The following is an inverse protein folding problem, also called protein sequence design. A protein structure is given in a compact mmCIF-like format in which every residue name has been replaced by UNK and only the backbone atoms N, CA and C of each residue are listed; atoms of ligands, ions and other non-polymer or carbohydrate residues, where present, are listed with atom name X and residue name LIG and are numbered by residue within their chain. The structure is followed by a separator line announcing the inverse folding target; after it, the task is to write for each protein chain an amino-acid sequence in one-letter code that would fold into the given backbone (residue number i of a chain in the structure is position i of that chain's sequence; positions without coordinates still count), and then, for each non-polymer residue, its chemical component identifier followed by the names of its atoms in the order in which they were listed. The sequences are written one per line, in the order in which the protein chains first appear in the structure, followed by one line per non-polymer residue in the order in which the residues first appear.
data_IF_067918048349
#
_entry.id   IF_067918048349
#
_cell.length_a   1.000
_cell.length_b   1.000
_cell.length_c   1.000
_cell.angle_alpha   90.00
_cell.angle_beta   90.00
_cell.angle_gamma   90.00
#
_symmetry.space_group_name_H-M   'P 1'
#
loop_
_entity.id
_entity.type
_entity.pdbx_description
1 polymer ?
#
# COMPACT_ATOMS: atom_id res chain seq x y z
N UNK A 1 0.63 11.40 -14.77
CA UNK A 1 0.46 11.26 -13.56
C UNK A 1 -0.18 13.04 -13.25
N UNK A 2 -1.27 12.69 -12.60
CA UNK A 2 -1.72 14.44 -12.55
C UNK A 2 -1.74 14.55 -11.22
N UNK A 3 -1.15 15.98 -11.62
CA UNK A 3 -0.71 16.88 -10.38
C UNK A 3 -1.61 16.66 -9.45
N UNK A 4 -0.97 16.59 -8.23
CA UNK A 4 -1.79 17.16 -7.06
C UNK A 4 -2.78 18.16 -6.90
N UNK A 5 -3.96 18.27 -7.07
CA UNK A 5 -4.83 19.54 -7.03
C UNK A 5 -4.85 19.86 -5.43
N UNK A 6 -4.45 21.46 -5.32
CA UNK A 6 -4.87 22.14 -3.72
C UNK A 6 -6.52 22.70 -3.76
N UNK A 7 -6.22 22.40 -2.40
CA UNK A 7 -8.12 23.37 -1.99
C UNK A 7 -8.14 24.41 -2.40
N UNK A 8 -7.32 25.32 -2.42
CA UNK A 8 -7.31 26.39 -2.53
C UNK A 8 -6.29 26.96 -3.46
N UNK A 9 -6.61 27.98 -4.55
CA UNK A 9 -5.84 28.33 -5.34
C UNK A 9 -4.92 29.09 -5.11
N UNK A 10 -3.42 29.42 -5.95
CA UNK A 10 -2.91 30.74 -5.67
C UNK A 10 -3.17 32.11 -4.76
N UNK A 11 -4.27 32.43 -5.27
CA UNK A 11 -5.05 33.28 -5.15
C UNK A 11 -6.05 33.16 -3.43
N UNK A 12 -5.71 31.92 -3.04
CA UNK A 12 -6.84 31.74 -1.63
C UNK A 12 -8.01 31.30 -2.11
N UNK A 13 -8.35 31.67 -3.28
CA UNK A 13 -9.64 31.36 -3.35
C UNK A 13 -9.96 29.43 -3.58
N UNK A 14 -11.35 29.67 -2.54
CA UNK A 14 -11.71 27.91 -3.68
C UNK A 14 -11.81 27.60 -4.67
N UNK A 15 -11.07 26.12 -5.03
CA UNK A 15 -10.50 25.34 -6.03
C UNK A 15 -11.36 24.83 -7.17
N UNK A 16 -12.82 25.12 -7.66
CA UNK A 16 -13.94 24.59 -8.38
C UNK A 16 -13.77 23.01 -8.50
N UNK A 17 -12.14 22.91 -9.35
CA UNK A 17 -11.66 21.33 -9.43
C UNK A 17 -11.71 20.32 -8.26
N UNK A 18 -11.31 21.25 -7.42
CA UNK A 18 -11.07 20.57 -6.01
C UNK A 18 -12.26 20.06 -5.10
N UNK A 19 -12.05 18.46 -5.12
CA UNK A 19 -13.59 17.93 -4.91
C UNK A 19 -13.22 17.40 -3.49
N UNK A 20 -13.52 17.94 -2.30
CA UNK A 20 -13.21 17.37 -0.60
C UNK A 20 -14.55 16.42 -0.66
N UNK A 21 -13.85 14.97 -1.12
CA UNK A 21 -15.10 13.71 -0.44
C UNK A 21 -14.84 13.69 1.41
N UNK A 22 -13.88 14.15 1.90
CA UNK A 22 -13.84 14.18 3.00
C UNK A 22 -14.53 15.26 4.28
N UNK A 23 -14.95 16.30 3.60
CA UNK A 23 -15.67 17.06 4.12
C UNK A 23 -16.65 16.53 5.98
N UNK A 24 -16.80 17.08 6.80
CA UNK A 24 -17.59 16.82 7.97
C UNK A 24 -18.52 16.79 8.12
N UNK A 25 -19.60 16.40 8.23
CA UNK A 25 -21.07 16.97 8.68
C UNK A 25 -21.66 17.58 9.13
N UNK A 26 -22.32 18.75 9.52
CA UNK A 26 -23.10 19.45 10.76
C UNK A 26 -23.44 18.46 11.92
N UNK A 27 -22.77 18.29 13.22
CA UNK A 27 -23.37 17.41 14.07
C UNK A 27 -24.55 17.66 14.55
N UNK A 28 -25.33 16.83 14.33
CA UNK A 28 -26.46 16.42 14.84
C UNK A 28 -26.95 16.71 16.27
N UNK A 29 -27.67 17.21 17.29
CA UNK A 29 -27.46 17.10 18.92
C UNK A 29 -28.02 16.10 19.08
N UNK A 30 -27.35 15.11 19.93
CA UNK A 30 -27.71 13.75 20.39
C UNK A 30 -27.52 12.85 19.68
N UNK A 31 -26.39 12.98 18.44
CA UNK A 31 -26.18 11.84 17.51
C UNK A 31 -24.67 12.25 16.81
N UNK A 32 -23.90 12.21 17.80
CA UNK A 32 -22.23 12.18 17.72
C UNK A 32 -21.65 10.94 17.19
N UNK A 33 -22.32 10.04 17.82
CA UNK A 33 -22.22 8.17 17.83
C UNK A 33 -22.75 7.28 17.45
N UNK A 34 -22.56 6.93 16.30
CA UNK A 34 -23.06 5.29 16.17
C UNK A 34 -22.74 4.17 16.09
N UNK A 35 -23.93 3.24 16.05
CA UNK A 35 -23.49 1.82 16.36
C UNK A 35 -22.78 1.28 15.33
N UNK A 36 -22.55 1.02 14.31
CA UNK A 36 -22.63 -0.21 12.85
C UNK A 36 -22.78 -1.62 13.22
N UNK A 37 -23.31 -1.91 11.97
CA UNK A 37 -22.38 -3.39 11.99
C UNK A 37 -22.67 -3.63 10.41
N UNK A 38 -21.47 -4.06 10.28
CA UNK A 38 -20.79 -4.73 8.36
C UNK A 38 -21.20 -6.01 8.15
N UNK A 39 -21.45 -6.65 7.11
CA UNK A 39 -21.81 -7.42 6.60
C UNK A 39 -20.56 -7.75 5.13
N UNK A 40 -19.47 -7.89 5.39
CA UNK A 40 -19.04 -8.52 4.39
C UNK A 40 -18.71 -9.92 3.97
N UNK A 41 -19.08 -10.45 2.61
CA UNK A 41 -19.72 -11.75 2.18
C UNK A 41 -18.12 -11.96 1.78
N UNK A 42 -17.32 -11.40 1.23
CA UNK A 42 -15.65 -11.33 0.59
C UNK A 42 -15.11 -12.48 1.78
N UNK A 43 -15.24 -12.49 3.19
CA UNK A 43 -14.99 -13.18 4.05
C UNK A 43 -15.19 -14.40 4.12
N UNK A 44 -16.30 -15.11 3.45
CA UNK A 44 -17.03 -16.06 3.48
C UNK A 44 -17.79 -17.10 2.18
N UNK A 45 -17.38 -16.06 0.87
CA UNK A 45 -18.00 -16.11 -0.09
C UNK A 45 -16.93 -15.64 -0.87
N UNK A 46 -16.73 -16.53 -2.36
CA UNK A 46 -15.85 -16.29 -3.36
C UNK A 46 -16.63 -14.34 -3.97
N UNK A 47 -15.89 -13.69 -4.05
CA UNK A 47 -16.26 -12.30 -4.35
C UNK A 47 -16.60 -12.35 -5.73
N UNK A 48 -18.05 -11.99 -5.64
CA UNK A 48 -19.56 -12.15 -6.92
C UNK A 48 -18.29 -10.69 -8.11
N UNK A 49 -17.57 -10.10 -8.03
CA UNK A 49 -16.71 -9.80 -8.73
C UNK A 49 -15.88 -10.67 -9.64
N UNK A 50 -14.95 -11.78 -8.17
CA UNK A 50 -14.63 -13.00 -9.16
C UNK A 50 -14.94 -13.85 -9.90
N UNK A 51 -15.94 -14.66 -9.46
CA UNK A 51 -17.22 -14.98 -10.13
C UNK A 51 -17.62 -14.76 -11.37
N UNK A 52 -18.12 -13.33 -11.57
CA UNK A 52 -18.39 -12.60 -12.62
C UNK A 52 -17.33 -12.93 -13.54
N UNK A 53 -16.10 -12.55 -13.27
CA UNK A 53 -15.08 -12.41 -14.21
C UNK A 53 -14.18 -13.63 -14.20
N UNK A 54 -14.63 -14.58 -13.46
CA UNK A 54 -14.35 -16.36 -14.39
C UNK A 54 -15.20 -16.27 -15.25
N UNK A 55 -16.52 -15.95 -15.21
CA UNK A 55 -17.20 -16.33 -16.52
C UNK A 55 -17.35 -15.60 -17.42
N UNK A 56 -16.59 -14.81 -17.47
CA UNK A 56 -16.66 -13.51 -18.35
C UNK A 56 -15.31 -14.03 -19.24
N UNK A 57 -14.15 -14.59 -18.48
CA UNK A 57 -12.95 -15.27 -19.28
C UNK A 57 -13.37 -16.50 -19.67
N UNK A 58 -14.22 -16.96 -19.25
CA UNK A 58 -14.29 -18.60 -19.73
C UNK A 58 -15.34 -18.34 -21.30
N UNK A 59 -16.40 -17.05 -21.38
CA UNK A 59 -16.98 -16.62 -22.53
C UNK A 59 -15.98 -15.92 -23.68
N UNK A 60 -14.69 -15.44 -22.36
CA UNK A 60 -13.91 -14.27 -23.87
C UNK A 60 -12.82 -15.49 -23.85
N UNK A 61 -12.71 -16.21 -23.93
CA UNK A 61 -11.35 -17.02 -23.91
C UNK A 61 -11.10 -17.68 -25.32
N UNK A 62 -10.16 -16.22 -26.14
CA UNK A 62 -10.09 -16.87 -27.00
C UNK A 62 -8.93 -17.91 -27.48
N UNK A 63 -8.41 -18.27 -27.07
CA UNK A 63 -7.51 -19.59 -26.77
C UNK A 63 -8.67 -20.77 -27.67
N UNK A 64 -9.78 -20.78 -26.97
CA UNK A 64 -11.07 -21.87 -27.59
C UNK A 64 -11.85 -21.49 -28.85
N UNK A 65 -11.49 -20.19 -29.26
CA UNK A 65 -11.99 -19.68 -30.61
C UNK A 65 -11.20 -20.37 -31.58
N UNK A 66 -9.72 -20.06 -30.98
CA UNK A 66 -8.55 -20.70 -31.75
C UNK A 66 -8.92 -21.70 -31.91
N UNK A 67 -8.84 -22.55 -31.10
CA UNK A 67 -8.78 -24.15 -31.04
C UNK A 67 -9.99 -24.69 -32.03
N UNK A 68 -11.08 -23.73 -32.47
CA UNK A 68 -12.21 -24.11 -33.10
C UNK A 68 -12.31 -24.01 -34.75
N UNK A 69 -11.21 -22.63 -35.08
CA UNK A 69 -10.44 -21.69 -36.19
C UNK A 69 -10.14 -22.95 -36.79
N UNK A 70 -8.96 -23.66 -35.88
CA UNK A 70 -7.86 -24.90 -36.29
C UNK A 70 -8.96 -26.03 -36.65
N UNK A 71 -9.89 -26.62 -36.59
CA UNK A 71 -10.84 -27.07 -37.08
C UNK A 71 -11.39 -27.02 -37.84
N UNK A 72 -12.18 -25.41 -38.41
CA UNK A 72 -12.68 -25.25 -39.11
C UNK A 72 -11.58 -25.04 -40.83
N UNK A 73 -10.37 -24.76 -40.39
CA UNK A 73 -9.19 -24.83 -41.42
C UNK A 73 -9.10 -26.36 -41.55
N UNK A 74 -8.94 -26.94 -40.83
CA UNK A 74 -8.71 -28.66 -40.81
C UNK A 74 -9.40 -28.97 -42.19
N UNK A 75 -11.31 -28.58 -41.66
CA UNK A 75 -12.16 -28.66 -42.46
C UNK A 75 -12.41 -28.08 -43.76
N UNK A 76 -11.94 -26.96 -43.99
CA UNK A 76 -11.62 -26.31 -45.71
C UNK A 76 -10.72 -26.81 -46.31
N UNK A 77 -9.26 -27.24 -45.42
CA UNK A 77 -8.52 -27.74 -46.35
C UNK A 77 -8.58 -29.15 -46.80
N UNK A 78 -9.63 -30.18 -46.07
CA UNK A 78 -9.55 -31.60 -46.93
C UNK A 78 -11.06 -31.32 -48.09
N UNK A 79 -12.09 -30.33 -47.85
CA UNK A 79 -12.99 -29.83 -48.47
C UNK A 79 -12.44 -29.55 -49.97
N UNK A 80 -11.12 -28.42 -49.64
CA UNK A 80 -10.97 -27.99 -51.20
C UNK A 80 -9.88 -27.95 -51.39
N UNK A 81 -8.87 -29.64 -50.79
CA UNK A 81 -7.75 -29.97 -51.02
C UNK A 81 -6.77 -29.14 -51.00
N UNK A 82 -6.78 -27.89 -49.81
CA UNK A 82 -5.90 -27.12 -49.62
C UNK A 82 -4.12 -27.76 -48.95
N UNK A 83 -3.20 -26.85 -48.98
CA UNK A 83 -2.02 -27.56 -48.14
C UNK A 83 -2.78 -27.31 -46.31
N UNK A 84 -3.17 -28.09 -45.82
CA UNK A 84 -3.49 -27.69 -44.00
C UNK A 84 -2.04 -27.06 -43.32
N UNK A 85 -0.82 -27.21 -43.89
CA UNK A 85 0.49 -26.83 -43.28
C UNK A 85 0.81 -25.26 -43.56
N UNK A 86 0.93 -25.24 -44.37
CA UNK A 86 0.59 -23.70 -45.02
C UNK A 86 -0.28 -22.75 -44.31
N UNK A 87 -1.91 -23.14 -44.37
CA UNK A 87 -3.17 -22.74 -43.96
C UNK A 87 -2.88 -22.21 -42.21
N UNK A 88 -2.38 -23.03 -41.46
CA UNK A 88 -1.84 -23.43 -40.36
C UNK A 88 -1.15 -22.06 -39.95
N UNK A 89 0.33 -22.31 -40.62
CA UNK A 89 1.30 -21.01 -40.57
C UNK A 89 0.94 -19.76 -40.43
N UNK A 90 0.00 -19.53 -41.83
CA UNK A 90 -0.47 -18.33 -42.97
C UNK A 90 -1.63 -17.77 -41.50
N UNK A 91 -2.65 -18.57 -40.89
CA UNK A 91 -3.33 -18.17 -39.40
C UNK A 91 -2.40 -18.06 -38.35
N UNK A 92 -1.39 -18.50 -37.86
CA UNK A 92 -0.46 -18.57 -36.76
C UNK A 92 0.15 -17.19 -36.93
N UNK A 93 0.61 -16.55 -38.39
CA UNK A 93 1.36 -15.48 -38.41
C UNK A 93 -0.04 -14.54 -38.49
N UNK A 94 -0.89 -14.80 -38.82
CA UNK A 94 -2.09 -13.72 -39.00
C UNK A 94 -2.24 -13.37 -37.05
N UNK A 95 -2.76 -14.24 -36.28
CA UNK A 95 -2.82 -13.69 -35.34
C UNK A 95 -1.68 -13.24 -34.55
N UNK A 96 -0.06 -13.51 -35.07
CA UNK A 96 0.71 -12.39 -34.25
C UNK A 96 0.74 -10.96 -34.49
N UNK A 97 0.46 -11.01 -36.11
CA UNK A 97 0.31 -9.72 -36.67
C UNK A 97 -1.28 -9.16 -36.11
N UNK A 98 -2.41 -9.87 -36.25
CA UNK A 98 -3.03 -8.68 -35.57
C UNK A 98 -3.46 -9.40 -34.22
N UNK A 99 -2.48 -9.64 -33.65
CA UNK A 99 -2.78 -9.38 -31.85
C UNK A 99 -2.30 -7.99 -31.31
N UNK A 100 -1.82 -7.36 -31.91
CA UNK A 100 -1.50 -5.74 -31.36
C UNK A 100 -3.17 -5.21 -32.02
N UNK A 101 -4.00 -5.39 -32.72
CA UNK A 101 -5.55 -4.60 -33.10
C UNK A 101 -6.21 -5.05 -32.33
N UNK A 102 -6.15 -6.58 -31.77
CA UNK A 102 -6.74 -7.58 -31.13
C UNK A 102 -6.63 -7.03 -29.48
N UNK A 103 -5.39 -6.26 -29.18
CA UNK A 103 -5.33 -5.75 -28.05
C UNK A 103 -5.85 -4.36 -27.76
N UNK A 104 -5.78 -3.60 -28.94
CA UNK A 104 -6.64 -2.41 -28.69
C UNK A 104 -8.00 -2.66 -29.05
N UNK A 105 -8.75 -3.68 -29.32
CA UNK A 105 -10.18 -3.78 -28.91
C UNK A 105 -10.03 -3.69 -26.92
N UNK A 106 -10.94 -2.74 -26.53
CA UNK A 106 -11.10 -2.41 -25.49
C UNK A 106 -11.73 -3.51 -24.88
N UNK A 107 -11.55 -4.14 -23.78
CA UNK A 107 -12.07 -5.23 -23.21
C UNK A 107 -12.79 -4.62 -22.03
N UNK A 108 -12.60 -3.88 -21.52
CA UNK A 108 -13.86 -2.74 -21.01
C UNK A 108 -15.01 -2.62 -21.69
N UNK A 109 -15.30 -2.57 -23.06
CA UNK A 109 -16.28 -2.39 -23.68
C UNK A 109 -17.06 -3.70 -23.76
N UNK A 110 -16.39 -4.90 -24.26
CA UNK A 110 -17.04 -6.41 -23.76
C UNK A 110 -17.32 -6.17 -22.70
N UNK A 111 -16.37 -6.06 -21.26
CA UNK A 111 -17.26 -6.57 -20.75
C UNK A 111 -18.47 -6.01 -19.75
N UNK A 112 -18.29 -4.71 -20.17
CA UNK A 112 -20.00 -4.22 -20.09
C UNK A 112 -21.11 -4.64 -21.33
N UNK A 113 -20.91 -5.03 -22.54
CA UNK A 113 -21.88 -5.62 -22.96
C UNK A 113 -22.34 -7.43 -22.18
N UNK A 114 -21.02 -8.00 -21.63
CA UNK A 114 -21.14 -9.08 -21.17
C UNK A 114 -21.75 -8.79 -19.98
N UNK A 115 -21.62 -7.85 -18.93
CA UNK A 115 -22.62 -7.03 -17.98
C UNK A 115 -23.93 -7.29 -18.23
N UNK A 116 -24.05 -6.64 -19.02
CA UNK A 116 -25.23 -5.97 -19.74
C UNK A 116 -26.71 -6.99 -19.94
N UNK A 117 -25.74 -8.05 -20.34
CA UNK A 117 -26.68 -8.84 -20.90
C UNK A 117 -26.87 -10.20 -20.06
N UNK A 118 -25.85 -11.00 -19.39
CA UNK A 118 -25.90 -11.58 -18.52
C UNK A 118 -25.64 -11.46 -17.04
N UNK A 119 -25.96 -10.34 -16.40
CA UNK A 119 -25.74 -10.30 -15.51
C UNK A 119 -27.09 -10.81 -14.11
N UNK A 120 -28.18 -10.69 -14.47
CA UNK A 120 -29.33 -11.40 -13.93
C UNK A 120 -28.93 -12.94 -13.92
N UNK A 121 -29.09 -13.45 -15.34
CA UNK A 121 -28.48 -14.93 -15.23
C UNK A 121 -27.41 -14.78 -14.23
N UNK A 122 -26.00 -14.49 -14.15
CA UNK A 122 -25.19 -14.85 -13.57
C UNK A 122 -25.62 -14.52 -12.04
N UNK A 123 -26.09 -13.58 -11.81
CA UNK A 123 -26.20 -13.60 -10.39
C UNK A 123 -27.62 -14.51 -9.73
N UNK A 124 -28.32 -14.79 -10.66
CA UNK A 124 -29.36 -15.93 -10.29
C UNK A 124 -28.77 -17.14 -10.14
N UNK A 125 -27.54 -17.65 -11.05
CA UNK A 125 -26.60 -19.34 -10.77
C UNK A 125 -25.61 -18.71 -9.76
N UNK A 126 -25.00 -17.63 -9.10
CA UNK A 126 -24.55 -17.46 -8.02
C UNK A 126 -25.22 -17.81 -6.51
N UNK A 127 -26.46 -17.00 -6.73
CA UNK A 127 -27.20 -17.08 -5.57
C UNK A 127 -27.93 -18.77 -5.40
N UNK A 128 -28.16 -19.13 -6.49
CA UNK A 128 -27.98 -20.52 -6.25
C UNK A 128 -27.16 -21.47 -5.67
N UNK A 129 -25.75 -21.20 -6.66
CA UNK A 129 -25.13 -22.25 -5.82
C UNK A 129 -24.47 -21.54 -4.31
N UNK A 130 -24.33 -20.46 -4.16
CA UNK A 130 -24.38 -20.36 -2.42
C UNK A 130 -25.82 -20.31 -1.73
N UNK A 131 -26.57 -21.17 -2.05
CA UNK A 131 -27.79 -21.24 -1.23
C UNK A 131 -28.51 -19.85 -0.82
N UNK A 132 -28.82 -19.10 -1.52
CA UNK A 132 -29.17 -17.00 -1.53
C UNK A 132 -28.69 -16.73 -0.35
N UNK A 133 -27.21 -17.32 0.58
CA UNK A 133 -26.59 -16.49 1.48
C UNK A 133 -26.11 -14.88 0.92
N UNK A 134 -25.74 -13.99 1.98
CA UNK A 134 -25.71 -12.59 1.37
C UNK A 134 -24.59 -12.27 0.70
N UNK A 135 -24.95 -12.22 -0.35
CA UNK A 135 -23.56 -11.80 -1.67
C UNK A 135 -23.25 -10.51 -1.64
N UNK A 136 -24.03 -9.62 -1.00
CA UNK A 136 -23.61 -8.16 -0.75
C UNK A 136 -22.94 -7.49 -0.33
N UNK A 137 -22.06 -6.55 -0.08
CA UNK A 137 -22.06 -5.59 1.18
C UNK A 137 -23.23 -5.37 2.19
N UNK A 138 -23.27 -4.99 3.20
CA UNK A 138 -24.40 -4.93 4.24
C UNK A 138 -23.87 -3.90 5.10
N UNK A 139 -24.51 -2.96 4.99
CA UNK A 139 -24.31 -1.88 6.48
C UNK A 139 -25.77 -2.36 7.84
N UNK A 140 -25.77 -2.47 8.55
CA UNK A 140 -26.57 -2.10 9.25
C UNK A 140 -26.46 -0.81 10.63
N UNK A 141 -27.69 0.24 10.61
CA UNK A 141 -27.44 1.22 11.36
C UNK A 141 -27.83 0.78 12.80
N UNK A 142 -27.17 1.04 13.80
CA UNK A 142 -27.95 0.27 15.10
C UNK A 142 -28.44 1.29 16.09
N UNK A 143 -28.38 2.52 15.84
CA UNK A 143 -28.49 3.85 16.68
C UNK A 143 -27.49 4.84 16.69
N UNK A 144 -27.56 5.75 17.11
CA UNK A 144 -26.71 7.18 17.41
C UNK A 144 -27.21 7.58 18.70
N UNK A 145 -26.14 8.21 18.93
CA UNK A 145 -26.20 8.33 20.63
C UNK A 145 -25.25 9.90 20.62
N UNK A 146 -25.37 9.98 21.83
CA UNK A 146 -24.48 11.66 22.12
C UNK A 146 -23.23 11.62 23.07
N UNK A 147 -22.56 10.48 23.60
CA UNK A 147 -21.52 10.30 24.16
C UNK A 147 -21.14 8.54 23.52
N UNK A 148 -19.69 8.81 23.51
CA UNK A 148 -19.20 7.49 23.42
C UNK A 148 -18.99 6.55 24.73
N UNK A 149 -19.44 7.11 25.12
CA UNK A 149 -19.60 5.60 26.74
C UNK A 149 -20.98 5.36 26.65
N UNK A 150 -22.18 6.02 26.14
CA UNK A 150 -23.65 5.35 25.91
C UNK A 150 -23.56 4.50 24.77
N UNK A 151 -22.75 5.11 23.47
CA UNK A 151 -22.83 4.11 22.53
C UNK A 151 -22.15 2.72 22.99
N UNK A 152 -21.06 2.98 23.79
CA UNK A 152 -20.48 1.72 23.78
C UNK A 152 -20.93 0.99 25.24
N UNK A 153 -21.54 1.34 26.14
CA UNK A 153 -22.89 0.84 26.71
C UNK A 153 -24.30 -0.01 25.89
N UNK A 154 -24.19 0.73 24.66
CA UNK A 154 -25.54 -0.06 24.09
C UNK A 154 -24.50 -1.33 23.28
N UNK A 155 -23.46 -0.87 22.78
CA UNK A 155 -23.08 -1.64 22.25
C UNK A 155 -23.23 -2.98 22.99
N UNK A 156 -22.56 -3.06 23.82
CA UNK A 156 -22.51 -4.26 24.44
C UNK A 156 -24.35 -5.31 24.48
N UNK A 157 -24.76 -4.20 25.07
CA UNK A 157 -26.55 -4.80 25.39
C UNK A 157 -26.60 -4.92 24.18
N UNK A 158 -26.76 -4.27 22.80
CA UNK A 158 -26.81 -5.27 21.42
C UNK A 158 -25.82 -6.63 20.81
N UNK A 159 -24.70 -6.66 21.64
CA UNK A 159 -24.10 -7.96 21.37
C UNK A 159 -24.38 -9.10 22.32
N UNK A 160 -25.23 -8.67 23.24
CA UNK A 160 -25.81 -10.31 24.46
C UNK A 160 -27.42 -10.49 23.29
N UNK A 161 -27.50 -9.44 22.32
CA UNK A 161 -28.77 -10.26 21.72
C UNK A 161 -28.41 -10.52 20.37
N UNK A 162 -27.65 -10.34 19.61
CA UNK A 162 -27.21 -10.58 18.35
C UNK A 162 -25.72 -10.89 18.48
N UNK A 163 -25.24 -12.16 18.92
CA UNK A 163 -23.68 -12.85 19.22
C UNK A 163 -22.94 -12.84 18.04
N UNK A 164 -23.58 -12.80 16.59
CA UNK A 164 -23.12 -13.39 15.57
C UNK A 164 -22.73 -12.48 14.70
N UNK A 165 -22.85 -10.93 15.09
CA UNK A 165 -22.00 -9.91 14.27
C UNK A 165 -21.65 -9.11 15.31
N UNK A 166 -20.60 -8.26 14.73
CA UNK A 166 -19.37 -7.16 15.23
C UNK A 166 -20.29 -5.89 14.94
N UNK A 167 -19.75 -4.90 16.37
CA UNK A 167 -20.66 -3.89 16.29
C UNK A 167 -19.59 -2.69 16.58
N UNK A 168 -19.30 -2.00 15.74
CA UNK A 168 -18.15 -0.61 15.47
C UNK A 168 -19.48 0.41 16.20
N UNK A 169 -18.31 0.85 17.00
CA UNK A 169 -18.78 2.38 17.45
C UNK A 169 -17.73 3.24 16.84
N UNK A 170 -18.27 4.22 16.05
CA UNK A 170 -17.81 5.69 15.15
C UNK A 170 -18.44 6.81 15.36
N UNK A 171 -17.93 7.91 15.15
CA UNK A 171 -18.53 8.91 14.92
C UNK A 171 -19.52 9.44 13.91
N UNK A 172 -20.46 10.38 14.17
CA UNK A 172 -21.51 10.64 13.05
C UNK A 172 -20.82 11.76 11.97
N UNK A 173 -20.83 11.64 10.74
CA UNK A 173 -20.31 12.41 9.95
C UNK A 173 -19.01 12.74 9.90
N UNK A 174 -18.09 11.72 9.95
CA UNK A 174 -16.93 11.26 8.98
C UNK A 174 -16.45 10.04 8.69
N UNK A 175 -16.14 10.13 7.00
CA UNK A 175 -15.31 8.84 6.83
C UNK A 175 -14.89 8.13 7.60
N UNK A 176 -15.67 6.65 7.76
CA UNK A 176 -15.06 5.41 8.28
C UNK A 176 -14.83 4.61 7.35
N UNK A 177 -13.65 3.85 7.50
CA UNK A 177 -13.26 2.31 6.84
C UNK A 177 -13.89 1.23 6.51
N UNK A 178 -14.88 0.77 5.35
CA UNK A 178 -15.37 -0.11 5.22
C UNK A 178 -15.00 -1.70 5.90
N UNK A 179 -15.83 -2.08 6.97
CA UNK A 179 -15.38 -3.37 7.76
C UNK A 179 -13.81 -3.36 8.20
N UNK A 180 -13.92 -2.63 8.91
CA UNK A 180 -12.27 -2.47 9.61
C UNK A 180 -12.01 -3.94 10.27
N UNK A 181 -10.45 -4.02 10.05
CA UNK A 181 -9.98 -5.06 11.07
C UNK A 181 -10.03 -4.52 12.20
N UNK A 182 -10.59 -5.36 12.71
CA UNK A 182 -10.65 -5.39 14.66
C UNK A 182 -9.39 -4.79 15.18
N UNK A 183 -8.20 -5.66 14.67
CA UNK A 183 -6.59 -5.59 14.99
C UNK A 183 -6.08 -4.23 14.61
N UNK A 184 -6.44 -4.05 13.48
CA UNK A 184 -6.29 -2.24 12.81
C UNK A 184 -6.82 -0.86 13.13
N UNK A 185 -8.39 -1.68 14.02
CA UNK A 185 -8.76 -0.63 14.75
C UNK A 185 -8.73 -0.70 16.25
N UNK A 186 -8.06 0.80 16.70
CA UNK A 186 -7.46 0.83 18.02
C UNK A 186 -7.88 0.23 19.12
N UNK A 187 -8.93 0.69 19.58
CA UNK A 187 -9.28 -0.02 20.74
C UNK A 187 -10.67 -1.20 20.41
N UNK A 188 -10.09 -2.53 21.24
CA UNK A 188 -10.94 -4.08 20.85
C UNK A 188 -11.67 -3.78 22.42
N UNK A 189 -12.71 -4.49 22.14
CA UNK A 189 -13.40 -5.09 23.67
C UNK A 189 -14.32 -6.25 23.27
N UNK A 190 -14.09 -7.11 23.37
CA UNK A 190 -14.50 -8.52 23.18
C UNK A 190 -15.73 -9.25 24.94
N UNK A 191 -16.26 -9.76 24.29
CA UNK A 191 -16.86 -10.30 25.25
C UNK A 191 -16.76 -10.80 26.78
N UNK A 192 -16.21 -11.92 26.42
CA UNK A 192 -15.23 -12.31 27.27
C UNK A 192 -14.05 -11.55 28.15
N UNK A 193 -14.55 -11.41 29.73
CA UNK A 193 -13.45 -10.83 30.66
C UNK A 193 -11.98 -11.25 30.13
N UNK A 194 -11.83 -12.37 30.78
CA UNK A 194 -10.50 -12.67 30.53
C UNK A 194 -9.72 -12.82 28.80
N UNK A 195 -10.86 -12.72 27.92
CA UNK A 195 -9.93 -12.41 26.43
C UNK A 195 -9.50 -11.00 26.54
N UNK A 196 -10.10 -10.18 27.21
CA UNK A 196 -10.22 -9.24 27.35
C UNK A 196 -8.75 -8.82 27.45
N UNK A 197 -8.57 -9.05 29.05
CA UNK A 197 -6.98 -9.09 29.89
C UNK A 197 -6.04 -9.53 28.76
N UNK A 198 -6.28 -11.19 28.28
CA UNK A 198 -5.53 -11.42 27.31
C UNK A 198 -4.78 -10.68 26.23
N UNK A 199 -5.69 -10.02 25.77
CA UNK A 199 -5.31 -8.90 24.55
C UNK A 199 -4.41 -8.27 24.99
N UNK A 200 -5.32 -7.30 26.25
CA UNK A 200 -4.13 -6.36 26.97
C UNK A 200 -2.93 -6.50 27.34
N UNK A 201 -2.66 -7.58 27.84
CA UNK A 201 -1.51 -8.15 28.05
C UNK A 201 -1.06 -8.89 26.89
N UNK A 202 -0.99 -9.23 25.61
CA UNK A 202 -0.78 -9.17 24.72
C UNK A 202 -0.17 -7.69 23.89
N UNK A 203 -0.81 -7.07 24.12
CA UNK A 203 -0.73 -6.01 24.04
C UNK A 203 0.99 -4.77 24.71
N UNK A 204 0.89 -5.00 25.85
CA UNK A 204 1.72 -4.79 26.89
C UNK A 204 2.87 -5.63 26.71
N UNK A 205 2.82 -6.49 26.17
CA UNK A 205 3.82 -7.42 26.06
C UNK A 205 4.85 -7.18 24.70
N UNK A 206 3.82 -6.41 23.60
CA UNK A 206 4.07 -6.34 22.46
C UNK A 206 4.52 -4.52 22.88
N UNK A 207 4.57 -4.00 22.83
CA UNK A 207 5.04 -2.48 23.38
C UNK A 207 6.60 -3.09 24.37
N UNK A 208 6.06 -3.42 25.40
CA UNK A 208 7.38 -3.88 26.06
C UNK A 208 8.92 -4.42 25.31
N UNK A 209 8.61 -5.58 24.20
CA UNK A 209 9.28 -6.25 23.11
C UNK A 209 10.14 -4.79 22.16
N UNK A 210 9.20 -4.07 21.71
CA UNK A 210 9.50 -2.88 21.01
C UNK A 210 10.18 -1.77 21.50
N UNK A 211 9.96 -1.50 23.05
CA UNK A 211 10.93 -0.97 23.70
C UNK A 211 12.67 -1.75 24.15
N UNK A 212 12.38 -2.83 24.69
CA UNK A 212 13.03 -3.54 24.57
C UNK A 212 14.02 -3.88 23.46
N UNK A 213 13.67 -4.03 22.14
CA UNK A 213 14.25 -3.86 20.92
C UNK A 213 14.67 -2.50 20.44
N UNK A 214 14.20 -1.45 20.61
CA UNK A 214 14.57 0.12 20.89
C UNK A 214 16.01 0.65 21.45
N UNK A 215 15.76 -0.15 22.77
CA UNK A 215 17.21 -0.08 23.70
C UNK A 215 17.81 -0.81 23.27
N UNK A 216 18.39 -2.31 22.56
CA UNK A 216 19.29 -3.16 22.37
C UNK A 216 19.85 -2.11 21.35
N UNK A 217 19.19 -1.70 20.00
CA UNK A 217 19.56 -1.29 18.88
C UNK A 217 20.23 0.71 19.42
N UNK A 218 19.74 0.65 20.49
CA UNK A 218 20.45 2.32 21.29
C UNK A 218 21.52 1.87 21.66
N UNK A 219 21.91 0.75 22.15
CA UNK A 219 23.02 -0.14 22.91
C UNK A 219 24.10 -0.48 22.30
N UNK A 220 23.53 -1.16 21.03
CA UNK A 220 24.52 -1.68 20.32
C UNK A 220 24.91 -0.28 19.13
N UNK A 221 24.19 0.36 18.48
CA UNK A 221 24.93 1.80 18.68
C UNK A 221 25.68 2.44 19.06
N UNK A 222 25.13 2.85 20.92
CA UNK A 222 26.62 3.09 21.43
C UNK A 222 27.85 2.16 21.54
N UNK A 223 27.80 0.89 21.18
CA UNK A 223 29.06 0.01 21.57
C UNK A 223 29.67 0.54 20.53
N UNK A 224 29.31 0.24 19.12
CA UNK A 224 29.57 0.48 17.90
C UNK A 224 30.57 1.50 17.73
N UNK A 225 30.11 2.47 18.41
CA UNK A 225 30.74 4.40 18.19
C UNK A 225 31.44 4.40 19.34
N UNK A 226 31.64 3.62 20.24
CA UNK A 226 33.01 3.78 21.21
C UNK A 226 33.89 2.66 20.97
N UNK A 227 33.69 1.50 20.08
CA UNK A 227 34.45 0.59 19.34
C UNK A 227 34.94 1.30 18.44
N UNK A 228 34.59 1.99 17.44
CA UNK A 228 35.26 2.85 16.55
C UNK A 228 35.70 4.19 17.33
N UNK A 229 35.93 5.19 18.77
CA UNK A 229 36.57 5.35 18.75
C UNK A 229 38.02 5.18 19.47
N UNK A 230 37.40 4.21 20.07
CA UNK A 230 38.75 3.25 20.41
C UNK A 230 39.78 2.79 19.50
N UNK A 231 39.19 2.38 18.30
CA UNK A 231 40.05 1.97 17.17
C UNK A 231 40.40 2.94 16.44
N UNK A 232 39.57 4.61 16.60
CA UNK A 232 40.69 5.54 15.82
C UNK A 232 41.64 6.03 16.56
N UNK A 233 41.29 6.27 18.12
CA UNK A 233 42.59 6.84 18.99
C UNK A 233 43.73 5.58 18.37
N UNK A 234 43.63 4.17 18.53
CA UNK A 234 44.37 3.12 18.34
C UNK A 234 45.56 3.76 17.13
N UNK A 235 44.75 3.57 16.20
CA UNK A 235 45.16 4.06 14.48
C UNK A 235 45.29 5.44 14.43
N UNK A 236 45.35 6.28 14.71
CA UNK A 236 45.59 7.69 14.57
C UNK A 236 44.99 8.64 13.22
N UNK A 237 43.84 8.16 13.01
CA UNK A 237 43.17 8.17 11.95
C UNK A 237 41.73 9.32 12.59
N UNK A 238 41.45 10.14 11.94
CA UNK A 238 40.53 11.07 11.77
C UNK A 238 39.30 10.34 12.44
N UNK A 239 38.34 10.63 13.27
CA UNK A 239 36.78 10.16 13.67
C UNK A 239 35.72 10.83 12.49
N UNK A 240 35.45 10.16 12.07
CA UNK A 240 34.33 11.10 10.70
C UNK A 240 33.15 11.52 11.21
N UNK A 241 32.55 10.48 12.24
CA UNK A 241 31.17 10.35 12.93
C UNK A 241 31.23 11.26 14.68
N UNK A 242 30.80 12.17 15.00
CA UNK A 242 30.07 12.09 16.09
C UNK A 242 28.83 12.29 16.47
N UNK A 243 28.33 12.01 17.68
CA UNK A 243 27.18 12.41 18.00
C UNK A 243 26.33 13.30 18.68
N UNK A 244 24.42 13.91 18.37
CA UNK A 244 23.88 14.64 18.89
C UNK A 244 22.99 14.19 20.23
N UNK A 245 22.82 15.27 21.28
CA UNK A 245 22.25 15.28 22.41
C UNK A 245 21.14 14.03 22.29
N UNK A 246 20.38 13.77 21.09
CA UNK A 246 19.33 12.98 20.58
C UNK A 246 19.49 11.37 20.32
N UNK A 247 20.45 11.35 20.10
CA UNK A 247 21.52 10.05 20.22
C UNK A 247 21.08 9.58 17.85
N UNK A 248 21.40 10.63 17.75
CA UNK A 248 21.75 10.47 15.94
C UNK A 248 22.83 10.86 15.36
N UNK A 249 23.61 9.97 14.04
CA UNK A 249 24.72 9.78 13.78
C UNK A 249 24.99 11.12 12.57
N UNK A 250 25.55 12.11 13.31
CA UNK A 250 25.90 13.36 12.05
C UNK A 250 28.00 12.79 12.23
N UNK A 251 27.77 12.81 10.52
CA UNK A 251 29.16 12.84 10.06
C UNK A 251 29.87 14.03 9.95
N UNK A 252 30.89 13.82 9.78
CA UNK A 252 31.80 15.49 10.19
C UNK A 252 31.61 16.02 8.82
N UNK A 253 31.20 15.37 7.94
CA UNK A 253 31.06 16.56 6.37
C UNK A 253 29.94 17.63 6.78
N UNK A 254 29.61 17.84 7.69
CA UNK A 254 28.18 19.54 7.67
C UNK A 254 28.95 19.91 8.28
N UNK A 255 29.94 20.06 9.29
CA UNK A 255 30.93 21.01 10.29
C UNK A 255 31.85 21.52 9.80
N UNK A 256 31.86 21.58 8.08
CA UNK A 256 33.43 22.12 7.49
C UNK A 256 32.20 23.02 6.59
N UNK A 257 32.45 24.12 6.20
CA UNK A 257 32.35 24.80 5.19
C UNK A 257 33.51 24.29 4.55
N UNK A 258 33.05 24.15 3.47
CA UNK A 258 34.14 23.72 2.26
C UNK A 258 33.86 25.26 1.02
N UNK A 259 32.87 26.02 1.08
CA UNK A 259 32.82 26.58 -0.27
C UNK A 259 33.29 27.82 0.44
N UNK A 260 33.87 28.27 1.52
CA UNK A 260 34.46 29.04 2.35
C UNK A 260 36.34 29.86 1.84
N UNK A 261 36.69 28.02 1.44
CA UNK A 261 37.84 27.89 0.90
C UNK A 261 38.12 28.16 -0.66
N UNK A 262 38.77 29.74 -0.99
CA UNK A 262 39.53 30.12 -2.25
C UNK A 262 40.72 28.73 -2.47
N UNK A 263 40.48 28.38 -3.83
CA UNK A 263 40.93 27.24 -4.40
C UNK A 263 42.59 28.42 -4.59
N UNK A 264 43.45 27.88 -4.01
CA UNK A 264 45.05 28.31 -3.72
C UNK A 264 45.21 28.53 -5.22
N UNK A 265 45.67 29.60 -5.83
CA UNK A 265 46.16 29.66 -7.47
C UNK A 265 47.48 28.96 -7.82
N UNK A 266 47.53 28.27 -8.66
CA UNK A 266 48.71 27.71 -9.34
C UNK A 266 50.30 28.17 -9.26
N UNK A 267 50.05 29.42 -8.85
CA UNK A 267 51.55 30.05 -8.43
C UNK A 267 51.69 30.40 -7.33
N UNK A 268 50.83 30.55 -5.91
CA UNK A 268 50.55 29.80 -4.69
C UNK A 268 51.60 28.32 -4.81
N UNK A 269 50.81 27.55 -5.14
CA UNK A 269 50.85 26.02 -4.52
C UNK A 269 52.25 25.67 -5.43
N UNK A 270 52.93 26.45 -6.62
CA UNK A 270 54.34 26.48 -6.97
C UNK A 270 55.04 27.08 -5.83
N UNK A 271 55.07 28.09 -5.41
CA UNK A 271 55.80 28.86 -4.60
C UNK A 271 56.05 27.66 -2.74
N UNK A 272 54.88 27.02 -2.64
CA UNK A 272 55.11 26.43 -1.55
C UNK A 272 55.89 25.26 -2.14
N UNK A 273 55.84 24.72 -3.02
CA UNK A 273 56.64 23.27 -3.51
C UNK A 273 58.17 23.57 -3.45
N UNK A 274 58.57 24.93 -4.18
CA UNK A 274 60.10 25.32 -4.20
C UNK A 274 60.40 25.62 -2.81
N UNK A 275 59.82 26.14 -2.17
CA UNK A 275 59.74 26.08 -0.85
C UNK A 275 59.86 25.22 0.75
N UNK A 276 59.50 24.07 -0.03
CA UNK A 276 59.24 22.78 0.50
C UNK A 276 60.57 22.32 0.08
N UNK A 277 61.36 22.32 -1.42
CA UNK A 277 62.35 21.77 -1.72
C UNK A 277 63.90 22.00 -1.52
N UNK A 278 63.17 23.88 -0.78
CA UNK A 278 64.46 24.35 -0.54
C UNK A 278 64.90 24.05 1.21
N UNK A 279 63.48 23.90 1.81
CA UNK A 279 64.17 23.14 3.24
C UNK A 279 64.15 21.58 3.12
N UNK A 280 63.92 20.84 1.99
CA UNK A 280 64.15 19.54 2.03
C UNK A 280 66.09 19.81 1.91
N UNK A 281 66.24 20.28 1.18
CA UNK A 281 67.73 20.38 0.23
C UNK A 281 68.56 20.97 1.49
N UNK A 282 68.32 22.00 2.29
CA UNK A 282 68.70 22.32 3.42
C UNK A 282 68.73 21.39 4.16
N UNK A 283 67.98 20.11 4.54
CA UNK A 283 68.38 19.46 5.56
C UNK A 283 69.13 18.40 4.99
N UNK A 284 69.24 17.99 3.66
CA UNK A 284 70.31 17.17 3.19
C UNK A 284 71.71 17.94 3.18
N UNK A 285 71.92 19.15 3.29
CA UNK A 285 73.04 19.44 3.88
C UNK A 285 73.72 19.96 5.08
N UNK A 286 72.70 19.53 5.84
CA UNK A 286 73.57 19.70 7.29
C UNK A 286 73.56 18.32 7.84
N UNK A 287 73.77 16.87 7.32
CA UNK A 287 73.93 15.83 7.18
C UNK A 287 75.07 15.00 6.49
#
# INVERSE_FOLDING_TARGET
MSAFERKNNENGEPNPKYIDLCDEDQPIAGQKFGCFSFVSPEKILKQREHYIFEEFLKQWDFKKSTDKFFDFIHFISFKYKLNVENLIEDYTEFITEESLKLKEYNINDDFKNFMDKQEDELTAKFQKQNQFQTSVRGIKFRGAFASQEEAELKSKKLREQDPHHDIFVGPVGVWMPWDPDAYKTGRIEFMEEELNQLHHEKLKNEAKAKEDFEKRIKDTKRKAIEENIKKAQQSGNVLTQTIDEEGNLIGVRETVDFDSREATTEEETKKYNEDLLARELAKTKMD
#
